data_IF_039826613657
#
_entry.id   IF_039826613657
#
_cell.length_a   1.000
_cell.length_b   1.000
_cell.length_c   1.000
_cell.angle_alpha   90.00
_cell.angle_beta   90.00
_cell.angle_gamma   90.00
#
_symmetry.space_group_name_H-M   'P 1'
#
loop_
_entity.id
_entity.type
_entity.pdbx_description
1 polymer ?
#
# COMPACT_ATOMS: atom_id res chain seq x y z
N UNK A 1 -24.09 -3.30 -13.19
CA UNK A 1 -23.62 -1.97 -13.03
C UNK A 1 -23.47 -1.09 -14.22
N UNK A 2 -23.16 -0.13 -14.47
CA UNK A 2 -22.49 0.93 -15.69
C UNK A 2 -21.13 1.12 -15.11
N UNK A 3 -20.24 1.46 -16.58
CA UNK A 3 -19.05 1.71 -16.19
C UNK A 3 -18.48 3.01 -15.31
N UNK A 4 -19.45 3.43 -15.23
CA UNK A 4 -19.56 5.16 -14.08
C UNK A 4 -19.37 4.50 -12.94
N UNK A 5 -20.38 3.51 -12.53
CA UNK A 5 -20.62 3.51 -11.09
C UNK A 5 -19.52 2.51 -10.53
N UNK A 6 -19.07 1.44 -11.47
CA UNK A 6 -17.56 0.55 -11.33
C UNK A 6 -16.68 1.68 -10.96
N UNK A 7 -16.36 2.60 -11.77
CA UNK A 7 -14.84 3.96 -11.71
C UNK A 7 -15.54 4.47 -10.11
N UNK A 8 -17.05 5.05 -9.92
CA UNK A 8 -16.89 5.58 -8.25
C UNK A 8 -17.19 4.53 -7.43
N UNK A 9 -16.83 3.51 -7.29
CA UNK A 9 -17.01 2.30 -6.70
C UNK A 9 -15.62 1.90 -5.97
N UNK A 10 -14.59 1.39 -7.28
CA UNK A 10 -13.33 1.40 -7.06
C UNK A 10 -12.27 2.28 -7.18
N UNK A 11 -12.84 3.60 -6.99
CA UNK A 11 -11.65 4.95 -7.55
C UNK A 11 -10.69 4.97 -8.72
N UNK A 12 -11.49 4.15 -9.60
CA UNK A 12 -10.34 3.78 -11.06
C UNK A 12 -11.17 5.11 -11.85
N UNK A 13 -9.89 5.41 -12.55
CA UNK A 13 -10.56 6.53 -13.81
C UNK A 13 -11.63 5.33 -15.16
N UNK A 14 -12.25 6.06 -15.57
CA UNK A 14 -13.23 5.04 -16.75
C UNK A 14 -11.88 4.62 -17.58
N UNK A 15 -10.99 5.81 -17.84
CA UNK A 15 -10.04 5.45 -19.06
C UNK A 15 -9.31 4.32 -18.66
N UNK A 16 -8.83 3.81 -16.93
CA UNK A 16 -8.20 3.20 -16.71
C UNK A 16 -8.63 1.48 -16.63
N UNK A 17 -9.95 1.51 -16.39
CA UNK A 17 -11.03 0.40 -16.96
C UNK A 17 -10.97 -0.18 -18.18
N UNK A 18 -11.29 0.33 -18.78
CA UNK A 18 -11.09 0.33 -20.67
C UNK A 18 -9.43 -0.26 -21.04
N UNK A 19 -8.59 0.37 -20.00
CA UNK A 19 -7.46 0.13 -20.56
C UNK A 19 -7.40 -1.24 -19.71
N UNK A 20 -7.52 -1.47 -18.65
CA UNK A 20 -7.07 -3.40 -18.53
C UNK A 20 -8.51 -3.93 -18.89
N UNK A 21 -9.30 -3.52 -19.66
CA UNK A 21 -10.10 -4.53 -20.51
C UNK A 21 -9.49 -4.94 -21.68
N UNK A 22 -8.97 -4.03 -22.19
CA UNK A 22 -7.97 -4.55 -23.50
C UNK A 22 -7.00 -4.89 -23.40
N UNK A 23 -6.36 -5.14 -22.22
CA UNK A 23 -5.12 -5.87 -21.43
C UNK A 23 -5.43 -7.13 -21.84
N UNK A 24 -6.91 -7.35 -21.15
CA UNK A 24 -7.51 -8.74 -20.75
C UNK A 24 -7.48 -8.77 -19.58
N UNK A 25 -6.68 -8.00 -18.35
CA UNK A 25 -6.77 -8.08 -16.73
C UNK A 25 -8.06 -8.03 -16.45
N UNK A 26 -9.40 -7.44 -17.12
CA UNK A 26 -10.06 -6.95 -16.65
C UNK A 26 -11.47 -7.84 -17.47
N UNK A 27 -12.12 -8.50 -17.05
CA UNK A 27 -12.73 -9.47 -18.50
C UNK A 27 -13.80 -8.04 -18.91
N UNK A 28 -13.73 -8.19 -20.94
CA UNK A 28 -14.63 -7.63 -21.47
C UNK A 28 -15.93 -7.60 -20.89
N UNK A 29 -16.31 -6.47 -20.74
CA UNK A 29 -17.64 -5.74 -20.20
C UNK A 29 -18.82 -6.57 -21.10
N UNK A 30 -19.81 -7.59 -20.50
CA UNK A 30 -21.05 -8.05 -21.01
C UNK A 30 -21.79 -6.32 -21.73
N UNK A 31 -22.74 -6.55 -22.91
CA UNK A 31 -23.54 -5.60 -23.38
C UNK A 31 -24.63 -6.28 -23.07
N UNK A 32 -25.41 -5.07 -21.73
CA UNK A 32 -26.65 -4.83 -22.20
C UNK A 32 -28.08 -4.70 -23.14
N UNK A 33 -28.95 -4.71 -23.18
CA UNK A 33 -30.64 -4.64 -24.00
C UNK A 33 -29.91 -3.28 -25.01
N UNK A 34 -29.17 -2.24 -24.53
CA UNK A 34 -28.69 -0.99 -24.94
C UNK A 34 -27.76 -0.83 -25.69
N UNK A 35 -26.75 -2.32 -25.64
CA UNK A 35 -25.66 -2.40 -26.45
C UNK A 35 -24.42 -1.37 -25.02
N UNK A 36 -24.85 -1.07 -24.16
CA UNK A 36 -23.91 -0.52 -22.98
C UNK A 36 -23.38 -1.57 -21.83
N UNK A 37 -21.66 -0.60 -22.05
CA UNK A 37 -21.30 -1.97 -20.66
C UNK A 37 -21.95 -2.18 -19.60
N UNK A 38 -21.79 -3.59 -19.04
CA UNK A 38 -22.55 -3.82 -17.68
C UNK A 38 -21.52 -4.44 -17.68
N UNK A 39 -21.21 -4.30 -15.97
CA UNK A 39 -20.24 -5.03 -14.85
C UNK A 39 -20.59 -5.99 -13.58
N UNK A 40 -20.81 -6.98 -13.54
CA UNK A 40 -21.00 -7.97 -12.55
C UNK A 40 -20.27 -7.30 -11.15
N UNK A 41 -20.76 -8.17 -10.57
CA UNK A 41 -19.91 -8.76 -8.89
C UNK A 41 -18.46 -8.90 -9.02
N UNK A 42 -18.39 -9.76 -9.94
CA UNK A 42 -16.80 -10.51 -9.64
C UNK A 42 -15.74 -9.47 -10.32
N UNK A 43 -16.34 -8.91 -11.62
CA UNK A 43 -15.94 -7.27 -12.11
C UNK A 43 -15.33 -6.46 -10.86
N UNK A 44 -16.46 -6.33 -10.30
CA UNK A 44 -15.98 -5.25 -9.08
C UNK A 44 -14.78 -5.80 -8.20
N UNK A 45 -15.15 -7.18 -7.81
CA UNK A 45 -14.09 -7.59 -6.43
C UNK A 45 -12.68 -7.89 -7.57
N UNK A 46 -12.37 -8.17 -8.58
CA UNK A 46 -11.12 -7.98 -9.47
C UNK A 46 -10.63 -6.87 -9.62
N UNK A 47 -10.93 -5.84 -9.97
CA UNK A 47 -10.82 -4.28 -10.28
C UNK A 47 -10.48 -3.73 -8.79
N UNK A 48 -11.37 -4.23 -7.80
CA UNK A 48 -10.69 -3.53 -6.33
C UNK A 48 -9.44 -4.40 -6.07
N UNK A 49 -9.49 -5.36 -6.14
CA UNK A 49 -7.73 -6.12 -6.05
C UNK A 49 -6.86 -5.87 -7.00
N UNK A 50 -6.96 -5.07 -8.03
CA UNK A 50 -6.07 -4.66 -9.32
C UNK A 50 -6.08 -3.02 -8.63
N UNK A 51 -6.37 -2.75 -7.94
CA UNK A 51 -6.32 -1.27 -7.41
C UNK A 51 -5.36 -1.39 -6.31
N UNK A 52 -6.05 -2.09 -5.44
CA UNK A 52 -4.84 -2.34 -3.92
C UNK A 52 -3.65 -2.78 -4.23
N UNK A 53 -3.47 -3.48 -5.53
CA UNK A 53 -2.29 -3.71 -5.66
C UNK A 53 -1.32 -3.02 -6.21
N UNK A 54 -2.13 -1.62 -7.39
CA UNK A 54 -1.22 -0.72 -7.41
C UNK A 54 -1.01 -0.01 -6.73
N UNK A 55 -2.02 0.32 -5.63
CA UNK A 55 -1.76 1.81 -4.54
C UNK A 55 -0.63 1.05 -3.65
N UNK A 56 -0.58 -0.53 -3.81
CA UNK A 56 0.79 -1.25 -2.68
C UNK A 56 2.04 -0.84 -3.59
N UNK A 57 1.77 -0.27 -4.70
CA UNK A 57 3.28 -0.05 -5.39
C UNK A 57 3.66 -1.18 -6.78
N UNK A 58 2.44 -2.31 -6.73
CA UNK A 58 3.11 -3.11 -7.62
C UNK A 58 2.82 -3.01 -9.54
N UNK A 59 4.12 -3.61 -9.60
CA UNK A 59 3.71 -3.74 -11.22
C UNK A 59 2.95 -4.03 -12.09
N UNK A 60 2.41 -3.76 -13.03
CA UNK A 60 0.85 -4.44 -13.66
C UNK A 60 1.43 -5.52 -14.34
N UNK A 61 2.27 -6.26 -14.76
CA UNK A 61 3.02 -7.27 -15.25
C UNK A 61 3.25 -8.41 -13.88
N UNK A 62 3.40 -7.91 -12.61
CA UNK A 62 2.89 -8.59 -11.66
C UNK A 62 1.39 -9.23 -11.01
N UNK A 63 0.49 -7.65 -11.33
CA UNK A 63 -0.73 -8.65 -11.35
C UNK A 63 -1.38 -9.01 -12.08
N UNK A 64 -0.73 -8.96 -13.79
CA UNK A 64 -1.34 -9.87 -14.78
C UNK A 64 -0.71 -11.63 -14.74
N UNK A 65 -0.08 -11.44 -13.56
CA UNK A 65 0.74 -13.09 -13.67
C UNK A 65 0.29 -13.90 -12.29
N UNK A 66 -0.46 -12.95 -11.20
CA UNK A 66 -1.40 -13.22 -9.84
C UNK A 66 -2.58 -13.61 -10.87
N UNK A 67 -3.30 -13.22 -11.46
CA UNK A 67 -4.43 -12.88 -12.17
C UNK A 67 -4.47 -14.58 -13.11
N UNK A 68 -3.57 -14.73 -13.52
CA UNK A 68 -3.30 -15.83 -14.48
C UNK A 68 -3.13 -17.36 -13.49
N UNK A 69 -2.31 -17.11 -12.60
CA UNK A 69 -2.46 -18.11 -11.46
C UNK A 69 -3.67 -18.25 -10.72
N UNK A 70 -4.61 -17.18 -10.77
CA UNK A 70 -5.82 -17.18 -9.71
C UNK A 70 -6.41 -18.19 -10.82
N UNK A 71 -6.68 -18.00 -11.97
CA UNK A 71 -7.06 -18.45 -13.37
C UNK A 71 -6.80 -19.81 -13.52
N UNK A 72 -5.35 -20.24 -13.25
CA UNK A 72 -4.54 -21.44 -13.57
C UNK A 72 -3.83 -21.69 -12.46
N UNK A 73 -3.98 -22.56 -11.72
CA UNK A 73 -2.87 -22.81 -10.49
C UNK A 73 -1.66 -23.69 -11.30
N UNK A 74 -2.16 -24.01 -12.38
CA UNK A 74 -0.18 -24.54 -12.82
C UNK A 74 0.59 -23.71 -13.61
N UNK A 75 -0.05 -22.20 -13.53
CA UNK A 75 1.16 -21.12 -14.21
C UNK A 75 2.02 -21.12 -12.99
N UNK A 76 1.70 -21.44 -11.69
CA UNK A 76 2.83 -21.12 -10.11
C UNK A 76 4.27 -21.29 -10.39
N UNK A 77 5.11 -20.14 -10.20
CA UNK A 77 6.61 -20.46 -10.03
C UNK A 77 7.33 -19.75 -8.87
N UNK A 78 8.46 -20.30 -9.16
CA UNK A 78 9.56 -19.68 -7.92
C UNK A 78 9.49 -18.88 -8.06
N UNK A 79 9.69 -17.65 -9.64
CA UNK A 79 9.72 -16.50 -9.81
C UNK A 79 8.31 -15.74 -9.27
N UNK A 80 7.39 -16.26 -9.47
CA UNK A 80 6.01 -15.66 -8.47
C UNK A 80 6.23 -16.00 -6.65
N UNK A 81 6.56 -16.55 -6.09
CA UNK A 81 6.60 -16.58 -4.67
C UNK A 81 8.01 -15.26 -4.48
N UNK A 82 8.82 -15.09 -5.07
CA UNK A 82 9.92 -14.24 -4.69
C UNK A 82 8.82 -12.95 -5.24
N UNK A 83 8.69 -12.81 -5.96
CA UNK A 83 8.05 -11.56 -6.12
C UNK A 83 6.69 -11.10 -5.06
N UNK A 84 6.30 -11.92 -4.68
CA UNK A 84 4.91 -12.18 -3.67
C UNK A 84 5.64 -11.66 -2.48
N UNK A 85 6.80 -12.46 -1.86
CA UNK A 85 7.56 -12.10 -0.94
C UNK A 85 8.51 -10.65 -0.69
N UNK A 86 8.94 -10.27 -2.27
CA UNK A 86 9.42 -8.90 -2.46
C UNK A 86 8.30 -7.66 -1.82
N UNK A 87 7.05 -7.81 -2.41
CA UNK A 87 5.65 -7.25 -2.31
C UNK A 87 5.09 -7.18 -0.87
N UNK A 88 5.33 -8.19 -0.27
CA UNK A 88 5.19 -8.72 1.18
C UNK A 88 6.47 -7.63 2.10
N UNK A 89 7.21 -7.83 2.18
CA UNK A 89 8.51 -6.95 3.12
C UNK A 89 8.09 -5.36 1.99
N UNK A 90 7.83 -5.08 1.30
CA UNK A 90 8.07 -3.84 1.03
C UNK A 90 6.54 -3.11 1.36
N UNK A 91 5.39 -3.81 2.07
CA UNK A 91 3.84 -3.33 2.40
C UNK A 91 4.37 -3.70 3.73
N UNK A 92 4.64 -4.33 4.41
CA UNK A 92 5.55 -4.06 5.96
C UNK A 92 6.75 -2.73 6.34
N UNK A 93 7.30 -2.59 4.93
CA UNK A 93 8.29 -1.26 5.24
C UNK A 93 7.05 -0.14 5.59
N UNK A 94 6.29 0.26 4.29
CA UNK A 94 5.62 1.45 4.25
C UNK A 94 4.59 1.15 5.53
N UNK A 95 4.21 -0.12 6.11
CA UNK A 95 3.40 0.07 7.59
C UNK A 95 3.97 0.80 8.68
N UNK A 96 5.16 -0.02 8.43
CA UNK A 96 6.41 0.55 9.97
C UNK A 96 6.43 1.96 9.84
N UNK A 97 6.52 2.42 8.54
CA UNK A 97 6.64 4.08 8.28
C UNK A 97 5.64 4.73 8.25
N UNK A 98 4.19 4.06 8.16
CA UNK A 98 2.93 5.02 8.46
C UNK A 98 2.49 4.97 10.15
N UNK A 99 3.50 3.90 10.82
CA UNK A 99 2.72 3.79 12.30
C UNK A 99 3.95 4.52 13.06
N UNK A 100 5.23 5.10 12.27
CA UNK A 100 6.19 6.24 13.04
C UNK A 100 5.53 7.63 12.90
N UNK A 101 4.98 7.87 11.69
CA UNK A 101 4.60 8.66 11.49
C UNK A 101 3.06 9.04 12.19
N UNK A 102 2.51 8.25 12.53
CA UNK A 102 1.12 8.41 13.23
C UNK A 102 1.47 8.44 14.46
N UNK A 103 2.69 8.00 15.30
CA UNK A 103 3.15 8.15 16.55
C UNK A 103 3.56 9.53 16.72
N UNK A 104 4.50 9.90 15.65
CA UNK A 104 4.88 11.38 15.87
C UNK A 104 3.82 12.35 15.60
N UNK A 105 2.74 12.77 15.04
CA UNK A 105 1.69 13.39 14.90
C UNK A 105 0.87 13.29 16.23
N UNK A 106 0.30 12.26 16.59
CA UNK A 106 -0.41 12.05 18.24
C UNK A 106 0.80 12.34 19.23
N UNK A 107 1.89 12.69 19.07
CA UNK A 107 3.35 13.10 20.06
C UNK A 107 2.56 14.62 19.66
N UNK A 108 2.76 15.10 18.35
CA UNK A 108 2.80 16.73 17.42
C UNK A 108 1.37 17.14 18.79
N UNK A 109 0.31 16.38 18.81
CA UNK A 109 -0.92 16.76 18.86
C UNK A 109 -0.93 16.88 20.50
N UNK A 110 -0.52 15.75 20.90
CA UNK A 110 -0.45 15.94 22.50
C UNK A 110 -0.05 17.23 23.19
N UNK A 111 1.45 17.83 22.77
CA UNK A 111 1.60 18.95 23.14
C UNK A 111 1.24 20.13 22.79
N UNK A 112 0.73 20.47 21.68
CA UNK A 112 -0.05 21.69 21.46
C UNK A 112 -1.60 21.26 22.29
N UNK A 113 -2.04 20.49 22.43
CA UNK A 113 -3.22 20.39 23.61
C UNK A 113 -2.88 20.61 24.73
N UNK A 114 -1.50 20.42 25.44
CA UNK A 114 -0.86 20.55 26.81
C UNK A 114 -0.35 22.21 26.48
N UNK A 115 -0.55 22.86 25.49
CA UNK A 115 0.24 24.27 25.63
C UNK A 115 1.38 24.80 25.68
N UNK A 116 1.96 23.34 25.26
CA UNK A 116 3.73 23.55 24.97
C UNK A 116 3.98 23.98 23.79
N UNK A 117 4.78 25.23 23.88
CA UNK A 117 4.92 25.93 22.49
C UNK A 117 6.97 25.46 22.19
N UNK A 118 6.67 23.74 22.10
CA UNK A 118 8.54 23.39 22.15
C UNK A 118 8.88 23.61 20.63
N UNK A 119 10.05 24.35 19.84
CA UNK A 119 9.87 24.14 19.00
C UNK A 119 10.60 22.67 18.75
N UNK A 120 10.23 22.19 17.52
CA UNK A 120 10.76 20.73 16.78
C UNK A 120 12.42 20.92 16.88
N UNK A 121 13.06 21.74 16.70
CA UNK A 121 14.39 21.50 16.70
C UNK A 121 14.87 21.06 18.28
N UNK A 122 14.52 21.87 19.32
CA UNK A 122 14.60 21.48 20.82
C UNK A 122 14.46 20.11 20.73
N UNK A 123 13.34 19.49 20.02
CA UNK A 123 12.84 17.74 20.71
C UNK A 123 14.51 16.66 19.93
N UNK A 124 14.81 17.22 18.64
CA UNK A 124 16.26 16.34 18.24
C UNK A 124 17.38 16.77 19.18
N UNK A 125 17.26 17.48 19.70
CA UNK A 125 18.79 17.91 19.94
C UNK A 125 18.57 16.78 21.42
N UNK A 126 17.69 17.35 22.45
CA UNK A 126 17.61 16.29 23.66
C UNK A 126 17.02 15.01 23.28
N UNK A 127 16.69 14.24 22.11
CA UNK A 127 17.05 12.90 21.82
C UNK A 127 18.17 12.10 21.63
N UNK A 128 18.79 13.46 20.72
CA UNK A 128 20.50 12.99 20.52
C UNK A 128 21.22 13.02 21.81
N UNK A 129 21.12 14.29 22.27
CA UNK A 129 21.87 14.04 24.07
C UNK A 129 21.88 13.29 24.77
N UNK A 130 20.76 12.93 25.37
CA UNK A 130 20.17 11.19 25.59
C UNK A 130 20.66 9.95 25.46
N UNK A 131 21.03 10.27 23.67
CA UNK A 131 21.64 8.56 23.02
C UNK A 131 22.97 8.94 23.08
N UNK A 132 23.74 9.82 23.40
CA UNK A 132 25.22 10.01 23.78
C UNK A 132 25.52 9.80 25.20
N UNK A 133 24.51 10.04 25.88
CA UNK A 133 24.74 10.16 28.09
C UNK A 133 24.90 8.87 27.69
N UNK A 134 23.79 7.68 27.37
CA UNK A 134 23.88 6.46 27.81
C UNK A 134 24.81 5.33 27.33
N UNK A 135 25.61 6.05 25.79
CA UNK A 135 26.13 5.79 24.68
C UNK A 135 27.62 5.81 26.18
N UNK A 136 27.92 6.81 26.75
CA UNK A 136 28.78 7.01 27.41
C UNK A 136 29.18 6.65 29.06
N UNK A 137 27.63 6.24 29.62
CA UNK A 137 27.75 5.23 30.64
C UNK A 137 27.84 4.16 30.59
N UNK A 138 28.02 3.39 29.35
CA UNK A 138 28.49 1.86 29.31
C UNK A 138 29.56 1.95 28.93
N UNK A 139 30.52 2.42 29.14
CA UNK A 139 32.24 2.32 28.69
C UNK A 139 32.35 2.38 30.26
N UNK A 140 31.87 2.69 31.20
CA UNK A 140 32.55 2.91 32.40
C UNK A 140 32.56 1.85 33.45
N UNK A 141 32.71 0.92 33.01
CA UNK A 141 32.72 -0.56 33.92
C UNK A 141 33.82 -1.40 33.38
N UNK A 142 34.84 -1.52 34.10
CA UNK A 142 35.32 -2.83 33.49
C UNK A 142 36.36 -2.58 34.47
N UNK A 143 36.07 -3.83 35.71
CA UNK A 143 36.74 -3.72 37.01
C UNK A 143 38.21 -4.28 36.49
N UNK A 144 39.31 -4.26 37.22
CA UNK A 144 40.81 -5.08 37.11
C UNK A 144 40.74 -6.41 38.18
#
# INVERSE_FOLDING_TARGET
MKIGELAARTGAAVGTIRFYESRGILDKARRGPGGQREYGATDLERLCFIMRCRNAGMKLECIERFLAYEDDPSLGTPWLLDRIDEYLAGIEKIRSDLDRTKAYLLGVRGRIAAGETTCLKCASEEAASESEARKNSAVGKNPV
#
